data_IF_525290036185
#
_entry.id   IF_525290036185
#
_cell.length_a   1.000
_cell.length_b   1.000
_cell.length_c   1.000
_cell.angle_alpha   90.00
_cell.angle_beta   90.00
_cell.angle_gamma   90.00
#
_symmetry.space_group_name_H-M   'P 1'
#
loop_
_entity.id
_entity.type
_entity.pdbx_description
1 polymer ?
#
# COMPACT_ATOMS: atom_id res chain seq x y z
N UNK A 1 5.27 3.20 -24.48
CA UNK A 1 3.92 1.89 -25.09
C UNK A 1 3.06 2.95 -23.64
N UNK A 2 2.87 2.58 -22.87
CA UNK A 2 1.63 2.62 -21.63
C UNK A 2 1.13 4.30 -22.01
N UNK A 3 1.88 5.17 -21.49
CA UNK A 3 1.84 6.78 -22.04
C UNK A 3 1.07 6.66 -23.37
N UNK A 4 1.18 6.14 -24.09
CA UNK A 4 0.93 6.53 -25.79
C UNK A 4 -0.44 5.92 -25.74
N UNK A 5 -0.71 4.92 -25.15
CA UNK A 5 -2.01 4.38 -25.17
C UNK A 5 -3.00 5.02 -24.32
N UNK A 6 -2.85 5.95 -23.59
CA UNK A 6 -3.20 6.85 -22.45
C UNK A 6 -3.66 7.89 -23.56
N UNK A 7 -2.60 8.69 -23.72
CA UNK A 7 -2.80 9.93 -24.57
C UNK A 7 -3.78 9.20 -25.83
N UNK A 8 -3.82 8.34 -26.67
CA UNK A 8 -4.43 7.79 -28.02
C UNK A 8 -6.36 7.89 -27.43
N UNK A 9 -6.11 6.78 -26.25
CA UNK A 9 -7.41 7.04 -25.39
C UNK A 9 -7.74 8.23 -24.93
N UNK A 10 -7.10 9.35 -24.23
CA UNK A 10 -7.76 10.72 -24.19
C UNK A 10 -7.99 11.44 -25.63
N UNK A 11 -7.63 10.93 -27.14
CA UNK A 11 -7.39 11.92 -27.74
C UNK A 11 -8.77 11.51 -28.64
N UNK A 12 -9.45 10.11 -27.89
CA UNK A 12 -10.48 9.25 -29.28
C UNK A 12 -9.29 8.80 -30.41
N UNK A 13 -8.43 8.57 -30.44
CA UNK A 13 -7.69 7.82 -31.56
C UNK A 13 -7.86 6.60 -31.42
N UNK A 14 -8.17 5.93 -30.17
CA UNK A 14 -8.24 4.78 -29.53
C UNK A 14 -9.68 4.86 -28.81
N UNK A 15 -10.59 3.73 -29.73
CA UNK A 15 -11.74 3.75 -29.05
C UNK A 15 -12.01 2.85 -27.68
N UNK A 16 -11.25 2.54 -26.90
CA UNK A 16 -10.62 1.59 -25.84
C UNK A 16 -9.84 0.19 -25.84
N UNK A 17 -10.05 0.51 -24.38
CA UNK A 17 -8.45 -0.90 -24.03
C UNK A 17 -9.53 -1.65 -23.18
N UNK A 18 -8.95 -2.99 -23.24
CA UNK A 18 -8.56 -3.98 -22.59
C UNK A 18 -7.65 -3.98 -21.69
N UNK A 19 -7.88 -4.36 -20.63
CA UNK A 19 -7.02 -4.31 -19.70
C UNK A 19 -6.91 -5.25 -18.29
N UNK A 20 -6.05 -5.81 -17.76
CA UNK A 20 -6.63 -6.89 -16.40
C UNK A 20 -5.58 -5.95 -15.19
N UNK A 21 -5.87 -6.50 -13.63
CA UNK A 21 -5.79 -5.68 -12.38
C UNK A 21 -4.42 -5.28 -12.25
N UNK A 22 -3.16 -5.90 -13.11
CA UNK A 22 -2.05 -5.29 -13.54
C UNK A 22 -1.91 -4.13 -14.18
N UNK A 23 -2.80 -3.36 -15.10
CA UNK A 23 -2.99 -2.33 -15.51
C UNK A 23 -3.30 -1.07 -14.70
N UNK A 24 -4.57 -1.58 -13.94
CA UNK A 24 -5.13 -0.92 -12.76
C UNK A 24 -4.38 0.56 -12.14
N UNK A 25 -3.46 -0.08 -11.40
CA UNK A 25 -2.53 0.80 -11.07
C UNK A 25 -1.80 1.56 -11.90
N UNK A 26 -2.04 2.55 -12.62
CA UNK A 26 -1.73 3.45 -13.59
C UNK A 26 -1.91 3.62 -14.45
N UNK A 27 -2.98 3.26 -15.18
CA UNK A 27 -3.53 4.15 -16.60
C UNK A 27 -4.32 4.62 -15.91
N UNK A 28 -3.93 6.68 -15.57
CA UNK A 28 -4.47 7.83 -15.27
C UNK A 28 -5.45 7.87 -16.36
N UNK A 29 -6.50 6.97 -16.87
CA UNK A 29 -7.57 7.64 -17.47
C UNK A 29 -8.57 7.86 -17.21
N UNK A 30 -9.78 8.80 -17.10
CA UNK A 30 -10.69 8.71 -16.75
C UNK A 30 -11.70 9.75 -17.23
N UNK A 31 -12.71 9.57 -17.19
CA UNK A 31 -14.12 10.35 -18.19
C UNK A 31 -13.81 9.35 -19.38
N UNK A 32 -13.88 8.22 -19.01
CA UNK A 32 -14.35 7.02 -20.08
C UNK A 32 -15.57 6.98 -20.51
N UNK A 33 -16.49 7.31 -21.80
CA UNK A 33 -17.82 7.00 -21.82
C UNK A 33 -18.52 5.79 -21.02
N UNK A 34 -17.87 4.84 -20.82
CA UNK A 34 -18.07 3.31 -20.29
C UNK A 34 -17.57 2.59 -19.76
N UNK A 35 -17.04 2.00 -18.81
CA UNK A 35 -16.21 1.03 -17.82
C UNK A 35 -17.02 -0.33 -18.05
N UNK A 36 -16.49 -1.44 -18.51
CA UNK A 36 -17.11 -2.50 -18.16
C UNK A 36 -15.78 -3.79 -17.76
N UNK A 37 -16.41 -4.10 -16.42
CA UNK A 37 -15.90 -4.79 -15.62
C UNK A 37 -16.15 -6.19 -15.96
N UNK A 38 -15.35 -7.15 -16.57
CA UNK A 38 -15.96 -8.94 -16.45
C UNK A 38 -15.43 -9.16 -15.74
N UNK A 39 -16.35 -9.90 -14.31
CA UNK A 39 -16.35 -10.69 -13.16
C UNK A 39 -16.31 -9.28 -12.01
N UNK A 40 -16.57 -9.79 -11.34
CA UNK A 40 -16.36 -8.66 -9.77
C UNK A 40 -14.76 -9.08 -9.76
N UNK A 41 -14.40 -7.74 -9.17
CA UNK A 41 -12.40 -7.31 -9.03
C UNK A 41 -12.36 -7.57 -7.43
N UNK A 42 -12.98 -8.89 -7.08
CA UNK A 42 -12.31 -9.53 -5.93
C UNK A 42 -12.78 -8.32 -4.29
N UNK A 43 -12.93 -7.08 -4.82
CA UNK A 43 -13.04 -6.08 -3.55
C UNK A 43 -14.13 -5.21 -3.98
N UNK A 44 -14.48 -4.65 -2.99
CA UNK A 44 -15.68 -3.11 -2.80
C UNK A 44 -14.61 -2.10 -3.78
N UNK A 45 -13.60 -1.78 -2.88
CA UNK A 45 -12.97 -0.83 -3.00
C UNK A 45 -11.90 -0.82 -4.85
N UNK A 46 -11.71 -1.93 -4.80
CA UNK A 46 -11.19 -2.15 -6.46
C UNK A 46 -12.29 -2.30 -7.63
N UNK A 47 -14.00 -2.63 -7.42
CA UNK A 47 -14.88 -2.05 -8.14
C UNK A 47 -15.16 -0.68 -8.38
N UNK A 48 -15.07 0.05 -7.19
CA UNK A 48 -15.48 1.77 -7.34
C UNK A 48 -14.56 2.17 -7.67
N UNK A 49 -13.26 1.84 -7.88
CA UNK A 49 -11.85 2.37 -8.62
C UNK A 49 -12.24 2.04 -9.70
N UNK A 50 -12.39 0.88 -10.45
CA UNK A 50 -13.07 0.95 -11.72
C UNK A 50 -13.66 1.67 -12.74
N UNK A 51 -15.08 1.83 -11.61
CA UNK A 51 -16.32 2.14 -11.75
C UNK A 51 -15.94 3.90 -11.86
N UNK A 52 -14.91 4.36 -11.45
CA UNK A 52 -14.56 6.02 -11.44
C UNK A 52 -13.92 6.38 -12.22
N UNK A 53 -13.79 5.83 -13.43
CA UNK A 53 -12.80 5.63 -14.36
C UNK A 53 -14.16 6.35 -16.02
N UNK A 54 -15.40 6.09 -15.51
CA UNK A 54 -16.30 6.38 -16.54
C UNK A 54 -17.07 7.69 -15.88
N UNK A 55 -17.34 8.34 -16.88
CA UNK A 55 -17.77 9.56 -16.13
C UNK A 55 -16.98 11.05 -16.01
N UNK A 56 -17.03 11.72 -16.63
CA UNK A 56 -16.69 13.18 -16.48
C UNK A 56 -17.26 14.34 -17.42
N UNK A 57 -17.40 15.63 -16.88
CA UNK A 57 -17.57 16.54 -17.59
C UNK A 57 -19.76 16.52 -17.83
N UNK A 58 -20.41 15.74 -16.88
CA UNK A 58 -21.87 16.18 -17.25
C UNK A 58 -22.30 15.68 -18.04
N UNK A 59 -21.48 14.64 -18.81
CA UNK A 59 -21.94 13.74 -20.01
C UNK A 59 -22.84 12.68 -19.39
N UNK A 60 -23.46 11.57 -19.97
CA UNK A 60 -23.57 10.35 -19.38
C UNK A 60 -22.68 9.49 -19.15
N UNK A 61 -22.52 8.53 -18.67
CA UNK A 61 -21.94 7.42 -18.82
C UNK A 61 -22.26 6.10 -17.84
N UNK A 62 -21.72 4.72 -18.79
CA UNK A 62 -22.04 3.42 -18.18
C UNK A 62 -21.08 2.92 -17.31
N UNK A 63 -21.40 2.11 -16.10
CA UNK A 63 -20.76 1.25 -15.79
C UNK A 63 -21.06 -0.39 -15.61
N UNK A 64 -20.63 -1.10 -16.02
CA UNK A 64 -21.44 -2.63 -16.58
C UNK A 64 -20.66 -3.52 -15.73
N UNK A 65 -21.00 -3.89 -14.56
CA UNK A 65 -20.62 -5.16 -14.04
C UNK A 65 -21.27 -6.46 -14.95
N UNK A 66 -19.95 -7.34 -15.43
CA UNK A 66 -20.91 -8.63 -16.36
C UNK A 66 -20.55 -9.60 -15.17
N UNK A 67 -21.30 -10.30 -14.78
CA UNK A 67 -20.65 -11.35 -13.97
C UNK A 67 -20.72 -12.78 -14.83
N UNK A 68 -19.77 -13.78 -14.04
CA UNK A 68 -19.52 -14.76 -14.69
C UNK A 68 -20.12 -16.24 -13.57
N UNK A 69 -19.09 -17.25 -13.57
CA UNK A 69 -19.91 -18.23 -12.79
C UNK A 69 -18.88 -18.47 -11.70
N UNK A 70 -17.91 -17.34 -11.15
CA UNK A 70 -18.00 -17.60 -9.95
C UNK A 70 -18.64 -17.20 -8.36
N UNK A 71 -18.57 -17.43 -7.51
CA UNK A 71 -19.71 -17.30 -6.64
C UNK A 71 -19.73 -15.85 -6.06
N UNK A 72 -18.78 -15.22 -6.01
CA UNK A 72 -18.91 -14.01 -5.49
C UNK A 72 -19.34 -12.85 -6.74
N UNK A 73 -19.45 -13.29 -7.66
CA UNK A 73 -20.16 -12.41 -9.38
C UNK A 73 -21.48 -13.06 -8.85
N UNK A 74 -21.74 -14.19 -8.40
CA UNK A 74 -23.28 -14.63 -8.74
C UNK A 74 -23.59 -14.17 -7.08
N UNK A 75 -23.29 -13.90 -6.04
CA UNK A 75 -23.67 -13.52 -4.97
C UNK A 75 -24.05 -11.75 -5.08
N UNK A 76 -22.99 -11.15 -5.78
CA UNK A 76 -23.58 -9.75 -6.17
C UNK A 76 -24.71 -9.51 -7.18
N UNK A 77 -24.70 -10.52 -8.25
CA UNK A 77 -25.40 -9.99 -8.50
C UNK A 77 -27.02 -10.60 -8.46
N UNK A 78 -26.78 -11.86 -7.14
CA UNK A 78 -27.92 -11.51 -6.44
C UNK A 78 -28.35 -11.00 -5.35
N UNK A 79 -27.58 -10.05 -5.16
CA UNK A 79 -27.91 -8.90 -4.01
C UNK A 79 -27.04 -7.94 -4.76
N UNK A 80 -27.12 -7.06 -5.56
CA UNK A 80 -26.65 -6.00 -6.64
C UNK A 80 -26.88 -4.23 -5.27
N UNK A 81 -27.92 -4.42 -4.32
CA UNK A 81 -28.00 -3.13 -3.35
C UNK A 81 -26.30 -3.32 -2.86
N UNK A 82 -26.10 -4.59 -2.13
CA UNK A 82 -24.61 -4.52 -1.55
C UNK A 82 -23.23 -4.12 -2.08
N UNK A 83 -23.73 -3.53 -3.52
CA UNK A 83 -22.63 -2.56 -4.27
C UNK A 83 -22.49 -0.99 -3.79
N UNK A 84 -23.51 -0.89 -3.24
CA UNK A 84 -23.96 0.58 -2.89
C UNK A 84 -24.14 1.11 -1.30
N UNK A 85 -24.35 -0.23 -0.47
CA UNK A 85 -24.70 -0.11 1.14
C UNK A 85 -23.39 -0.35 1.57
N UNK A 86 -22.63 -1.90 1.34
CA UNK A 86 -21.66 -1.88 2.47
C UNK A 86 -20.39 -0.60 2.03
N UNK A 87 -19.48 -0.99 2.91
CA UNK A 87 -18.86 -0.02 2.99
C UNK A 87 -17.11 -0.83 2.33
N UNK A 88 -16.31 -0.14 1.19
CA UNK A 88 -15.09 -0.85 0.79
C UNK A 88 -14.58 -1.01 2.34
N UNK A 89 -13.51 -2.08 2.03
CA UNK A 89 -12.58 -3.05 2.88
C UNK A 89 -11.84 -2.03 3.01
N UNK A 90 -11.64 -2.05 4.79
CA UNK A 90 -10.71 -1.34 5.58
C UNK A 90 -9.02 -1.23 5.07
N UNK A 91 -7.82 -0.68 5.03
CA UNK A 91 -6.90 -0.68 5.23
C UNK A 91 -6.19 -1.02 6.15
N UNK A 92 -5.64 -2.34 6.51
CA UNK A 92 -4.97 -2.86 7.97
C UNK A 92 -3.84 -2.82 8.01
N UNK A 93 -2.78 -1.97 9.07
CA UNK A 93 -1.71 -2.15 9.15
C UNK A 93 -1.35 -2.34 10.27
N UNK A 94 -0.70 -2.71 10.63
CA UNK A 94 0.42 -3.48 11.75
C UNK A 94 1.91 -2.74 11.86
N UNK A 95 2.05 -1.41 12.31
CA UNK A 95 3.34 -0.49 12.28
C UNK A 95 4.02 -1.39 13.66
N UNK A 96 3.19 -2.04 14.32
CA UNK A 96 3.99 -3.03 15.64
C UNK A 96 4.77 -4.52 15.07
N UNK A 97 4.54 -5.00 13.80
CA UNK A 97 4.76 -6.09 13.53
C UNK A 97 7.04 -5.88 13.63
N UNK A 98 7.26 -7.25 14.57
CA UNK A 98 8.61 -7.53 14.67
C UNK A 98 9.56 -7.53 13.59
N UNK A 99 8.61 -8.23 12.40
CA UNK A 99 9.60 -8.09 11.29
C UNK A 99 9.70 -6.88 10.85
N UNK A 100 8.98 -5.76 10.52
CA UNK A 100 9.16 -4.09 10.11
C UNK A 100 9.36 -3.30 10.93
N UNK A 101 9.10 -3.73 12.32
CA UNK A 101 9.63 -2.36 13.55
C UNK A 101 10.85 -2.66 13.64
N UNK A 102 11.42 -3.87 14.17
CA UNK A 102 13.12 -3.78 14.57
C UNK A 102 14.03 -3.31 13.28
N UNK A 103 14.01 -3.61 11.69
CA UNK A 103 14.81 -3.31 10.92
C UNK A 103 14.79 -1.91 10.55
N UNK A 104 13.42 -1.28 11.01
CA UNK A 104 13.12 0.11 10.81
C UNK A 104 13.67 0.85 11.86
N UNK A 105 13.55 0.57 13.02
CA UNK A 105 14.26 0.70 14.17
C UNK A 105 15.83 1.08 14.09
N UNK A 106 16.30 0.15 13.65
CA UNK A 106 17.94 -0.05 12.87
C UNK A 106 18.31 1.07 12.29
N UNK A 107 17.24 1.36 10.65
CA UNK A 107 17.48 2.36 10.51
C UNK A 107 17.39 4.06 11.00
N UNK A 108 16.32 3.82 11.57
CA UNK A 108 15.80 5.00 12.57
C UNK A 108 17.30 5.24 13.22
N UNK A 109 17.67 4.51 14.19
CA UNK A 109 18.73 4.34 14.86
C UNK A 109 20.37 4.90 14.38
N UNK A 110 20.25 4.78 12.61
CA UNK A 110 21.43 4.94 12.24
C UNK A 110 21.18 6.54 11.59
N UNK A 111 20.40 6.70 11.15
CA UNK A 111 19.80 8.29 10.59
C UNK A 111 19.83 9.42 12.02
N UNK A 112 19.65 8.97 13.45
CA UNK A 112 19.46 9.36 14.41
C UNK A 112 19.62 8.45 15.54
N UNK A 113 20.45 8.81 16.63
CA UNK A 113 20.43 8.09 17.60
C UNK A 113 19.34 8.49 18.82
N UNK A 114 18.59 6.87 19.17
CA UNK A 114 17.32 6.82 19.74
C UNK A 114 17.43 7.62 20.95
N UNK A 115 16.20 8.38 21.00
CA UNK A 115 16.00 8.69 22.69
C UNK A 115 15.05 8.12 22.98
N UNK A 116 15.05 8.62 24.39
CA UNK A 116 13.34 8.47 25.04
C UNK A 116 12.46 9.30 24.64
N UNK A 117 11.00 8.57 24.57
CA UNK A 117 10.27 9.73 23.96
C UNK A 117 9.85 9.26 22.72
N UNK A 118 11.15 8.31 21.90
CA UNK A 118 10.54 7.87 19.97
C UNK A 118 9.40 7.05 19.84
N UNK A 119 8.95 6.25 21.09
CA UNK A 119 7.75 5.70 20.73
C UNK A 119 6.67 6.52 20.53
N UNK A 120 6.40 7.55 20.55
CA UNK A 120 5.46 8.88 20.44
C UNK A 120 5.21 8.60 18.46
N UNK A 121 6.65 8.47 17.70
CA UNK A 121 7.08 8.52 16.71
C UNK A 121 7.29 7.29 15.90
N UNK A 122 7.69 5.96 16.29
CA UNK A 122 8.30 5.11 15.80
C UNK A 122 7.09 3.76 16.54
N UNK A 123 6.08 4.40 17.50
CA UNK A 123 4.59 3.39 17.65
C UNK A 123 5.50 2.28 18.77
N UNK A 124 4.40 1.53 19.21
CA UNK A 124 4.27 0.74 20.34
C UNK A 124 5.65 -0.53 20.21
N UNK A 125 6.11 -1.04 19.06
CA UNK A 125 6.78 -2.11 18.82
C UNK A 125 8.44 -1.08 19.04
N UNK A 126 8.87 -0.20 19.38
CA UNK A 126 10.26 0.53 19.78
C UNK A 126 10.71 0.05 20.41
N UNK A 127 10.46 -0.23 21.78
CA UNK A 127 10.89 -0.77 22.83
C UNK A 127 11.59 -2.60 22.88
N UNK A 128 10.77 -3.31 22.34
CA UNK A 128 11.43 -4.75 21.68
C UNK A 128 12.76 -4.69 20.98
N UNK A 129 11.83 -3.45 19.53
CA UNK A 129 13.11 -3.42 18.88
C UNK A 129 14.13 -3.29 18.88
N UNK A 130 14.54 -2.60 20.18
CA UNK A 130 15.37 -1.75 20.43
C UNK A 130 16.33 -3.00 21.15
N UNK A 131 15.19 -3.78 22.30
CA UNK A 131 15.71 -4.67 22.75
C UNK A 131 16.38 -5.34 22.00
N UNK A 132 16.08 -6.16 21.32
CA UNK A 132 16.09 -7.54 20.43
C UNK A 132 18.04 -6.84 19.33
N UNK A 133 17.83 -5.56 18.72
CA UNK A 133 19.12 -4.87 18.44
C UNK A 133 20.53 -4.49 19.20
N UNK A 134 19.90 -4.43 20.48
CA UNK A 134 21.02 -4.59 21.68
C UNK A 134 21.38 -6.01 22.11
N UNK A 135 20.60 -6.62 21.62
CA UNK A 135 21.16 -8.16 22.12
C UNK A 135 21.69 -8.87 20.73
N UNK A 136 21.51 -8.30 19.98
CA UNK A 136 21.82 -8.54 18.53
C UNK A 136 23.56 -7.88 18.29
N UNK A 137 24.03 -6.52 19.16
CA UNK A 137 25.08 -5.68 19.36
C UNK A 137 25.05 -4.89 17.61
N UNK A 138 23.12 -4.67 17.54
CA UNK A 138 23.42 -4.08 16.79
C UNK A 138 22.94 -1.84 16.61
N UNK A 139 22.85 -2.26 18.33
CA UNK A 139 22.52 -0.98 18.80
C UNK A 139 23.34 -0.97 20.24
N UNK A 140 24.17 0.27 20.63
CA UNK A 140 24.69 0.32 21.56
C UNK A 140 24.38 1.77 22.53
N UNK A 141 24.20 1.36 23.33
CA UNK A 141 23.66 2.78 24.70
C UNK A 141 24.94 3.65 25.00
N UNK A 142 24.59 5.05 24.81
CA UNK A 142 25.98 6.11 25.50
C UNK A 142 25.40 7.00 25.93
N UNK A 143 25.35 7.45 27.69
CA UNK A 143 25.11 8.54 28.16
C UNK A 143 25.78 10.07 27.53
N UNK A 144 24.89 10.80 27.50
CA UNK A 144 25.47 12.00 27.09
C UNK A 144 25.56 12.86 28.21
N UNK A 145 26.19 14.49 28.21
CA UNK A 145 26.32 14.86 28.69
C UNK A 145 25.21 15.57 29.72
N UNK A 146 24.35 15.51 29.25
CA UNK A 146 22.50 15.40 29.73
C UNK A 146 21.94 14.65 30.62
N UNK A 147 22.65 13.27 30.62
CA UNK A 147 22.37 12.14 31.49
C UNK A 147 21.11 11.70 30.72
N UNK A 148 21.01 11.87 29.24
CA UNK A 148 20.41 11.22 28.84
C UNK A 148 21.02 9.67 27.72
N UNK A 149 20.67 8.90 28.14
CA UNK A 149 20.66 7.36 27.44
C UNK A 149 20.17 7.61 26.11
N UNK A 150 21.23 7.55 24.77
CA UNK A 150 20.85 7.45 23.57
C UNK A 150 20.99 6.36 22.60
N UNK A 151 20.72 5.32 22.05
CA UNK A 151 20.54 3.99 21.31
C UNK A 151 21.38 4.41 20.18
N UNK A 152 22.91 4.18 20.03
CA UNK A 152 23.31 4.48 18.60
C UNK A 152 23.55 3.31 17.96
N UNK A 153 23.53 3.15 16.28
CA UNK A 153 23.80 2.40 15.45
C UNK A 153 25.21 1.81 15.74
N UNK A 154 25.52 0.41 15.98
CA UNK A 154 27.08 0.27 16.70
C UNK A 154 27.34 -0.31 15.05
N UNK A 155 27.08 -1.38 13.98
CA UNK A 155 27.43 -1.65 13.12
C UNK A 155 28.16 -0.90 11.84
N UNK A 156 29.22 -1.25 11.29
CA UNK A 156 29.67 -0.59 10.21
C UNK A 156 29.03 -0.09 8.71
N UNK A 157 27.69 -1.31 8.92
CA UNK A 157 26.73 -1.56 7.86
C UNK A 157 25.81 -0.78 8.04
N UNK A 158 25.56 0.10 6.95
CA UNK A 158 24.22 0.79 6.81
C UNK A 158 23.20 -0.21 6.64
N UNK A 159 22.05 -0.21 7.47
CA UNK A 159 21.31 -1.21 7.68
C UNK A 159 19.84 -1.40 6.62
N UNK A 160 19.48 0.11 6.07
CA UNK A 160 18.60 0.40 4.82
C UNK A 160 18.58 -0.47 3.88
N UNK A 161 19.96 -0.97 3.07
CA UNK A 161 20.20 -1.55 1.83
C UNK A 161 19.52 -2.75 1.66
N UNK A 162 19.48 -3.43 3.45
CA UNK A 162 18.44 -4.83 3.56
C UNK A 162 17.85 -5.02 3.65
N UNK A 163 17.03 -3.55 4.02
CA UNK A 163 15.72 -3.78 4.85
C UNK A 163 14.59 -3.87 3.56
N UNK A 164 14.08 -4.64 3.30
CA UNK A 164 12.57 -4.48 1.60
C UNK A 164 11.54 -4.28 2.26
N UNK A 165 11.32 -2.99 1.47
CA UNK A 165 10.03 -2.15 1.82
C UNK A 165 8.89 -3.05 1.37
N UNK A 166 8.82 -4.21 0.46
CA UNK A 166 8.02 -4.58 -0.40
C UNK A 166 8.22 -6.40 0.07
N UNK A 167 8.98 -6.83 -0.06
CA UNK A 167 9.43 -7.84 0.76
C UNK A 167 9.73 -8.28 1.93
N UNK A 168 9.26 -9.42 2.17
CA UNK A 168 8.70 -9.54 3.83
C UNK A 168 10.59 -10.28 4.38
N UNK A 169 11.36 -9.52 4.61
CA UNK A 169 12.87 -9.96 5.24
C UNK A 169 13.54 -10.15 3.58
N UNK A 170 14.62 -9.56 3.42
CA UNK A 170 15.75 -9.73 2.54
C UNK A 170 16.81 -9.85 3.57
N UNK A 171 16.82 -11.49 4.09
CA UNK A 171 17.91 -12.09 5.03
C UNK A 171 17.56 -13.51 4.29
N UNK A 172 18.08 -14.13 3.42
CA UNK A 172 18.54 -15.14 3.61
C UNK A 172 20.24 -15.05 3.20
#
# INVERSE_FOLDING_TARGET
ERRALEQALTRGDLLGVSATNALELGIDVAGLDAVICNGFPGTLASFWQQAGRAGRALQPSAVILVGGEDQLDRWYLDHPDALFTRRPEPAVVNPANPYVARPQTGCAAFEVPLVPGDEAILGEGLDDAVRELVLADALKPRRGSDDVVRMYWARPEAPAPSVGLRTGSSAE
#
